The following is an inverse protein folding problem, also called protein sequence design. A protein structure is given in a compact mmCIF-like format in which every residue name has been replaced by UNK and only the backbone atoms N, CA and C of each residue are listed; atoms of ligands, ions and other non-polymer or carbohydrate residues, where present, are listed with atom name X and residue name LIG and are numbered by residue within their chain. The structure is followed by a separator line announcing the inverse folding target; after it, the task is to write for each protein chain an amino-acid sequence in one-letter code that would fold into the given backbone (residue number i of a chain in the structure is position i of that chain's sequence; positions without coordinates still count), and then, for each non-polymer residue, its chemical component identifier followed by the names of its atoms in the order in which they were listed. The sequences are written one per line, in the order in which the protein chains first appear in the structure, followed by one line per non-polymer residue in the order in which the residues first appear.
data_IF_671661728227
#
_entry.id   IF_671661728227
#
_cell.length_a   1.000
_cell.length_b   1.000
_cell.length_c   1.000
_cell.angle_alpha   90.00
_cell.angle_beta   90.00
_cell.angle_gamma   90.00
#
_symmetry.space_group_name_H-M   'P 1'
#
loop_
_entity.id
_entity.type
_entity.pdbx_description
1 polymer ?
#
# COMPACT_ATOMS: atom_id res chain seq x y z
N UNK A 1 11.96 3.55 -5.21
CA UNK A 1 10.73 3.60 -4.28
C UNK A 1 11.96 5.13 -3.39
N UNK A 2 11.75 6.31 -3.82
CA UNK A 2 12.21 6.87 -2.89
C UNK A 2 10.84 8.12 -2.04
N UNK A 3 10.39 8.86 -2.81
CA UNK A 3 9.21 9.41 -2.72
C UNK A 3 7.97 8.95 -1.85
N UNK A 4 7.53 7.57 -2.23
CA UNK A 4 6.78 7.01 -0.91
C UNK A 4 7.46 6.71 0.61
N UNK A 5 8.56 6.53 1.09
CA UNK A 5 9.53 6.36 1.76
C UNK A 5 9.53 8.12 2.64
N UNK A 6 10.03 9.33 1.42
CA UNK A 6 9.99 10.26 2.15
C UNK A 6 8.71 11.03 2.88
N UNK A 7 7.49 10.78 1.66
CA UNK A 7 6.37 10.85 2.17
C UNK A 7 6.17 10.22 3.86
N UNK A 8 6.11 9.20 3.99
CA UNK A 8 5.66 7.93 5.06
C UNK A 8 6.71 8.82 6.06
N UNK A 9 7.99 9.33 6.04
CA UNK A 9 8.77 9.83 6.98
C UNK A 9 8.42 11.00 7.36
N UNK A 10 7.23 12.23 6.56
CA UNK A 10 7.20 13.23 6.87
C UNK A 10 5.88 13.20 7.07
N UNK A 11 5.02 12.39 7.11
CA UNK A 11 3.09 12.42 7.56
C UNK A 11 3.12 11.24 8.43
N UNK A 12 3.72 10.56 8.81
CA UNK A 12 2.97 9.18 9.34
C UNK A 12 4.21 8.72 10.15
N UNK A 13 5.58 8.96 10.10
CA UNK A 13 6.34 8.20 11.19
C UNK A 13 6.66 9.52 11.91
N UNK A 14 6.30 8.78 13.55
CA UNK A 14 5.98 9.98 14.26
C UNK A 14 7.74 10.65 14.94
N UNK A 15 8.70 9.71 14.67
CA UNK A 15 10.47 10.00 14.85
C UNK A 15 11.21 10.14 13.48
N UNK A 16 9.95 10.02 12.35
CA UNK A 16 10.72 10.64 10.91
C UNK A 16 11.35 9.23 10.49
N UNK A 17 11.83 7.76 11.36
CA UNK A 17 12.38 6.83 11.04
C UNK A 17 11.57 5.79 9.82
N UNK A 18 11.69 5.12 9.39
CA UNK A 18 11.49 3.96 8.34
C UNK A 18 11.01 3.27 9.28
N UNK A 19 10.65 3.10 10.46
CA UNK A 19 10.05 1.90 11.20
C UNK A 19 8.88 1.67 11.11
N UNK A 20 8.17 0.72 10.75
CA UNK A 20 6.58 0.34 10.66
C UNK A 20 6.57 0.62 9.08
N UNK A 21 7.47 1.35 8.34
CA UNK A 21 7.03 1.36 6.66
C UNK A 21 6.59 0.09 5.78
N UNK A 22 7.50 -1.03 6.40
CA UNK A 22 6.93 -2.57 5.23
C UNK A 22 5.45 -2.70 5.57
N UNK A 23 4.83 -2.31 7.22
CA UNK A 23 3.63 -3.10 7.11
C UNK A 23 2.51 -1.40 6.51
N UNK A 24 2.99 -0.63 6.65
CA UNK A 24 2.60 0.49 6.32
C UNK A 24 2.30 0.74 4.75
N UNK A 25 3.56 -0.23 3.36
CA UNK A 25 3.11 -0.13 2.04
C UNK A 25 3.31 -1.54 1.64
N UNK A 26 2.24 -2.23 2.60
CA UNK A 26 1.63 -3.45 2.07
C UNK A 26 0.08 -3.34 2.08
N UNK A 27 -0.67 -3.83 1.17
CA UNK A 27 -1.64 -4.25 1.36
C UNK A 27 -1.96 -5.64 1.46
N UNK A 28 -2.97 -5.98 2.10
CA UNK A 28 -3.94 -7.41 2.53
C UNK A 28 -5.02 -7.61 1.66
N UNK A 29 -4.60 -8.63 1.41
CA UNK A 29 -5.29 -9.71 0.32
C UNK A 29 -5.75 -11.10 0.97
N UNK A 30 -7.65 -10.99 1.25
CA UNK A 30 -7.77 -12.43 1.78
C UNK A 30 -7.98 -13.23 0.23
N UNK A 31 -6.83 -14.42 0.65
CA UNK A 31 -6.90 -15.32 -0.41
C UNK A 31 -7.93 -16.48 -0.90
N UNK A 32 -9.16 -15.78 0.09
CA UNK A 32 -10.70 -16.38 -0.18
C UNK A 32 -11.50 -15.53 -1.15
N UNK A 33 -10.64 -14.20 -1.43
CA UNK A 33 -11.71 -13.48 -2.39
C UNK A 33 -10.94 -13.62 -3.73
N UNK A 34 -9.94 -14.21 -4.10
CA UNK A 34 -9.68 -14.69 -5.32
C UNK A 34 -10.87 -14.94 -6.23
N UNK A 35 -10.24 -14.57 -7.67
CA UNK A 35 -11.58 -14.89 -8.63
C UNK A 35 -11.36 -16.76 -9.17
N UNK A 36 -12.54 -17.08 -9.39
CA UNK A 36 -12.25 -18.71 -9.70
C UNK A 36 -11.14 -18.50 -10.96
N UNK A 37 -10.67 -19.73 -10.78
CA UNK A 37 -9.01 -19.85 -11.72
C UNK A 37 -8.09 -19.31 -11.27
N UNK A 38 -8.16 -18.51 -10.87
CA UNK A 38 -7.28 -17.28 -10.63
C UNK A 38 -6.29 -17.17 -8.79
N UNK A 39 -7.02 -18.51 -8.32
CA UNK A 39 -6.05 -18.98 -6.59
C UNK A 39 -4.83 -19.77 -6.88
N UNK A 40 -3.72 -19.66 -6.65
CA UNK A 40 -2.40 -20.23 -6.70
C UNK A 40 -2.58 -21.62 -5.82
N UNK A 41 -1.88 -22.24 -6.42
CA UNK A 41 -2.41 -23.83 -5.65
C UNK A 41 -1.33 -23.67 -4.32
N UNK A 42 -1.54 -22.91 -3.40
CA UNK A 42 -0.91 -22.78 -1.88
C UNK A 42 -2.11 -22.92 -1.10
N UNK A 43 -1.99 -23.67 -0.40
CA UNK A 43 -2.72 -24.16 0.74
C UNK A 43 -2.36 -23.37 2.29
N UNK A 44 -3.58 -22.99 3.14
CA UNK A 44 -3.18 -22.51 4.36
C UNK A 44 -2.96 -21.14 4.97
N UNK A 45 -2.42 -20.26 3.80
CA UNK A 45 -2.64 -19.06 3.65
C UNK A 45 -3.86 -18.20 3.64
N UNK A 46 -4.12 -17.75 4.82
CA UNK A 46 -5.92 -16.76 4.77
C UNK A 46 -5.22 -15.79 4.38
N UNK A 47 -4.41 -14.95 4.37
CA UNK A 47 -4.08 -13.52 4.03
C UNK A 47 -2.88 -13.54 3.26
N UNK A 48 -2.10 -12.94 2.14
CA UNK A 48 -1.56 -12.25 1.57
C UNK A 48 -1.12 -10.83 1.49
N UNK A 49 0.21 -10.41 0.98
CA UNK A 49 0.26 -9.16 1.02
C UNK A 49 0.83 -8.75 -0.24
N UNK A 50 0.87 -7.29 -0.81
CA UNK A 50 1.63 -7.20 -1.63
C UNK A 50 1.58 -5.66 -1.75
N UNK A 51 2.71 -5.02 -2.25
CA UNK A 51 3.14 -3.56 -2.74
C UNK A 51 2.06 -2.91 -3.49
N UNK A 52 0.88 -2.41 -2.26
CA UNK A 52 -0.06 -1.40 -3.15
C UNK A 52 -0.26 -0.28 -2.05
N UNK A 53 -1.19 0.71 -2.20
CA UNK A 53 -2.11 1.32 -0.95
C UNK A 53 -3.70 1.61 -1.23
N UNK A 54 -4.18 -0.15 -0.69
CA UNK A 54 -5.60 -0.04 -1.11
C UNK A 54 -5.84 -0.27 0.89
N UNK A 55 -7.46 -0.26 0.98
CA UNK A 55 -7.98 -1.08 1.95
C UNK A 55 -8.23 -2.12 2.21
N UNK A 56 -7.92 -2.91 3.24
CA UNK A 56 -7.48 -4.11 3.79
C UNK A 56 -9.24 -5.03 3.92
N UNK A 57 -9.16 -6.36 3.71
CA UNK A 57 -10.22 -7.03 3.67
C UNK A 57 -11.14 -6.86 5.34
N UNK A 58 -12.00 -6.27 5.26
CA UNK A 58 -12.83 -6.06 6.28
C UNK A 58 -13.43 -4.78 6.39
N UNK A 59 -13.35 -3.96 6.26
CA UNK A 59 -13.48 -2.18 5.57
C UNK A 59 -14.80 -2.57 4.54
N UNK A 60 -15.91 -1.45 4.42
CA UNK A 60 -16.64 -1.04 3.84
C UNK A 60 -16.14 -0.82 2.37
N UNK A 61 -15.28 -0.53 2.43
CA UNK A 61 -14.62 -0.10 0.74
C UNK A 61 -13.56 -1.15 0.51
N UNK A 62 -12.99 -2.21 0.68
CA UNK A 62 -12.65 -3.50 0.63
C UNK A 62 -11.93 -3.53 -0.47
N UNK A 63 -9.98 -3.48 -0.38
CA UNK A 63 -9.57 -2.80 -1.93
C UNK A 63 -9.70 -2.02 -2.70
N UNK A 64 -10.10 -0.82 -2.47
CA UNK A 64 -9.90 0.09 -3.02
C UNK A 64 -9.27 1.33 -2.43
N UNK A 65 -8.62 1.90 -3.54
CA UNK A 65 -7.51 2.86 -3.26
C UNK A 65 -7.74 3.97 -1.74
N UNK A 66 -6.59 4.16 -1.51
CA UNK A 66 -6.75 4.18 -0.18
C UNK A 66 -6.42 5.97 -0.52
N UNK A 67 -6.73 6.95 0.75
CA UNK A 67 -6.41 8.30 0.46
C UNK A 67 -4.70 8.22 0.43
N UNK A 68 -3.77 7.47 0.49
CA UNK A 68 -2.28 7.23 1.01
C UNK A 68 -1.90 7.24 -0.81
N UNK A 69 -2.38 6.60 -1.54
CA UNK A 69 -2.26 6.51 -3.13
C UNK A 69 -2.31 7.26 -3.65
N UNK A 70 -3.18 8.53 -3.54
CA UNK A 70 -3.52 9.95 -4.24
C UNK A 70 -2.27 10.97 -3.62
N UNK A 71 -1.84 10.92 -2.21
CA UNK A 71 -0.76 11.34 -1.56
C UNK A 71 -0.04 10.96 -2.63
N UNK A 72 0.58 10.13 -2.50
CA UNK A 72 2.04 9.76 -2.75
C UNK A 72 2.07 10.28 -4.39
N UNK A 73 1.17 9.60 -5.52
CA UNK A 73 0.92 10.22 -6.55
C UNK A 73 1.35 11.55 -6.76
N UNK A 74 0.41 12.65 -5.88
CA UNK A 74 1.07 14.04 -6.12
C UNK A 74 2.04 14.08 -5.66
N UNK A 75 2.69 13.82 -4.63
CA UNK A 75 3.99 13.59 -4.04
C UNK A 75 4.72 13.45 -5.35
N UNK A 76 4.93 12.60 -6.43
CA UNK A 76 5.71 12.00 -7.51
C UNK A 76 5.26 13.12 -8.50
N UNK A 77 4.54 13.71 -8.65
CA UNK A 77 4.15 14.58 -9.67
C UNK A 77 4.48 15.84 -9.71
N UNK A 78 4.61 16.49 -8.21
CA UNK A 78 5.36 17.30 -7.64
C UNK A 78 6.73 17.44 -7.97
N UNK A 79 7.23 16.03 -7.28
CA UNK A 79 8.54 15.45 -7.67
C UNK A 79 8.87 15.87 -9.20
N UNK A 80 8.44 15.68 -10.38
CA UNK A 80 8.72 15.74 -11.75
C UNK A 80 8.52 16.80 -12.18
N UNK A 81 7.29 17.91 -11.71
CA UNK A 81 7.71 19.19 -11.66
C UNK A 81 8.74 19.97 -11.33
N UNK A 82 9.23 19.85 -10.40
CA UNK A 82 10.20 21.06 -9.59
C UNK A 82 11.47 20.61 -10.01
N UNK A 83 12.05 18.89 -10.31
CA UNK A 83 12.96 18.59 -10.66
C UNK A 83 13.38 18.80 -12.47
N UNK A 84 12.77 18.74 -13.18
CA UNK A 84 12.51 19.10 -14.64
C UNK A 84 12.59 20.80 -14.98
#
# INVERSE_FOLDING_TARGET
NFIPKLVYQMSVSENGTLEGFLEYSLSKFNTSDFEEGMRPNVTGIDVCRYPDFREPPGEDNKYDVTRMFWHILAARLAFVVVFE
#
